data_IF_114646959160
#
_entry.id   IF_114646959160
#
_cell.length_a   1.000
_cell.length_b   1.000
_cell.length_c   1.000
_cell.angle_alpha   90.00
_cell.angle_beta   90.00
_cell.angle_gamma   90.00
#
_symmetry.space_group_name_H-M   'P 1'
#
loop_
_entity.id
_entity.type
_entity.pdbx_description
1 polymer ?
#
# COMPACT_ATOMS: atom_id res chain seq x y z
N UNK A 1 17.44 3.44 1.19
CA UNK A 1 16.89 1.92 0.89
C UNK A 1 18.19 1.56 1.02
N UNK A 2 19.29 1.84 0.00
CA UNK A 2 20.34 1.07 -0.71
C UNK A 2 21.47 0.64 0.48
N UNK A 3 21.60 1.85 1.42
CA UNK A 3 22.36 1.73 2.51
C UNK A 3 21.93 0.89 3.65
N UNK A 4 20.53 0.81 4.19
CA UNK A 4 19.86 -0.41 4.84
C UNK A 4 19.38 -1.25 4.70
N UNK A 5 19.50 -2.08 3.51
CA UNK A 5 18.27 -2.85 3.09
C UNK A 5 19.87 -3.38 1.57
N UNK A 6 19.56 -4.91 1.54
CA UNK A 6 19.87 -5.32 0.46
C UNK A 6 18.67 -5.66 -0.47
N UNK A 7 18.95 -5.20 -2.19
CA UNK A 7 17.77 -5.67 -3.06
C UNK A 7 18.25 -7.07 -3.35
N UNK A 8 17.23 -7.46 -2.91
CA UNK A 8 16.93 -9.44 -3.69
C UNK A 8 16.60 -9.34 -4.61
N UNK A 9 15.26 -8.82 -5.30
CA UNK A 9 15.10 -8.98 -6.43
C UNK A 9 14.26 -7.50 -7.11
N UNK A 10 13.95 -7.46 -7.96
CA UNK A 10 13.51 -6.04 -8.57
C UNK A 10 12.47 -6.84 -10.06
N UNK A 11 11.07 -6.49 -9.99
CA UNK A 11 9.86 -6.73 -11.00
C UNK A 11 9.23 -5.80 -11.10
N UNK A 12 8.80 -6.02 -12.45
CA UNK A 12 8.19 -5.04 -12.72
C UNK A 12 6.38 -6.16 -13.76
N UNK A 13 5.27 -5.68 -13.40
CA UNK A 13 3.75 -6.05 -13.30
C UNK A 13 2.82 -5.05 -14.24
N UNK A 14 2.21 -6.23 -15.06
CA UNK A 14 0.90 -4.97 -15.37
C UNK A 14 -0.11 -4.76 -14.35
N UNK A 15 -0.38 -4.02 -14.32
CA UNK A 15 -2.28 -3.53 -13.29
C UNK A 15 -3.00 -4.71 -14.16
N UNK A 16 -3.84 -4.72 -13.65
CA UNK A 16 -5.46 -5.46 -14.21
C UNK A 16 -6.21 -3.82 -14.67
N UNK A 17 -7.02 -4.06 -15.85
CA UNK A 17 -7.47 -3.08 -16.48
C UNK A 17 -9.18 -3.13 -15.69
N UNK A 18 -10.42 -1.91 -15.19
CA UNK A 18 -9.14 -0.84 -15.41
C UNK A 18 -8.19 -0.37 -14.46
N UNK A 19 -7.01 -0.30 -14.78
CA UNK A 19 -5.96 0.53 -13.52
C UNK A 19 -6.52 1.69 -12.93
N UNK A 20 -7.76 1.22 -11.87
CA UNK A 20 -8.02 2.00 -10.79
C UNK A 20 -7.42 1.11 -9.50
N UNK A 21 -7.82 1.98 -8.43
CA UNK A 21 -6.67 1.43 -6.88
C UNK A 21 -8.45 0.58 -6.49
N UNK A 22 -9.24 0.57 -6.75
CA UNK A 22 -10.12 0.05 -6.31
C UNK A 22 -10.69 -1.48 -7.61
N UNK A 23 -9.76 -1.46 -8.39
CA UNK A 23 -9.68 -2.88 -8.72
C UNK A 23 -8.55 -3.43 -8.44
N UNK A 24 -7.77 -2.90 -8.65
CA UNK A 24 -6.10 -3.12 -8.98
C UNK A 24 -5.85 -3.73 -7.32
N UNK A 25 -6.01 -2.98 -6.22
CA UNK A 25 -5.76 -2.81 -5.11
C UNK A 25 -6.76 -4.33 -4.27
N UNK A 26 -7.65 -4.11 -4.25
CA UNK A 26 -8.59 -5.08 -4.14
C UNK A 26 -8.29 -6.55 -4.96
N UNK A 27 -7.69 -6.58 -5.95
CA UNK A 27 -7.01 -8.34 -6.61
C UNK A 27 -6.09 -8.55 -6.14
N UNK A 28 -5.06 -7.63 -5.97
CA UNK A 28 -3.67 -7.85 -5.09
C UNK A 28 -4.24 -8.28 -3.67
N UNK A 29 -5.20 -8.29 -3.00
CA UNK A 29 -5.26 -8.33 -1.36
C UNK A 29 -6.41 -9.64 -1.74
N UNK A 30 -7.09 -9.97 -2.34
CA UNK A 30 -7.82 -10.98 -2.73
C UNK A 30 -7.54 -12.24 -3.50
N UNK A 31 -6.51 -11.83 -4.37
CA UNK A 31 -5.85 -12.97 -5.10
C UNK A 31 -6.87 -13.54 -6.18
N UNK A 32 -7.50 -12.42 -6.48
CA UNK A 32 -8.44 -12.56 -7.68
C UNK A 32 -9.07 -11.60 -8.29
N UNK A 33 -9.46 -11.90 -9.94
CA UNK A 33 -10.20 -11.09 -10.40
C UNK A 33 -11.35 -10.41 -9.97
N UNK A 34 -11.59 -8.97 -10.01
CA UNK A 34 -12.94 -8.11 -9.48
C UNK A 34 -13.63 -8.90 -9.80
N UNK A 35 -14.44 -9.71 -11.43
CA UNK A 35 -15.36 -10.28 -10.96
C UNK A 35 -15.83 -11.28 -9.94
N UNK A 36 -14.32 -12.07 -9.92
CA UNK A 36 -14.68 -13.41 -9.17
C UNK A 36 -14.71 -12.68 -7.87
N UNK A 37 -14.47 -11.90 -7.20
CA UNK A 37 -14.13 -10.89 -5.97
C UNK A 37 -15.87 -10.94 -5.81
N UNK A 38 -16.81 -10.20 -6.70
CA UNK A 38 -18.15 -10.37 -7.27
C UNK A 38 -18.84 -11.02 -6.95
N UNK A 39 -18.61 -12.02 -7.30
CA UNK A 39 -19.45 -13.50 -7.26
C UNK A 39 -19.18 -14.32 -5.79
N UNK A 40 -18.01 -14.24 -5.77
CA UNK A 40 -18.00 -15.65 -4.65
C UNK A 40 -17.87 -14.45 -2.89
N UNK A 41 -17.55 -13.14 -3.03
CA UNK A 41 -17.38 -12.53 -1.71
C UNK A 41 -18.19 -10.87 -1.95
N UNK A 42 -19.54 -11.10 -2.46
CA UNK A 42 -20.36 -9.79 -3.24
C UNK A 42 -20.31 -8.96 -1.63
N UNK A 43 -20.37 -9.62 -0.42
CA UNK A 43 -20.29 -8.67 0.57
C UNK A 43 -19.01 -7.53 0.84
N UNK A 44 -18.01 -7.94 0.33
CA UNK A 44 -17.26 -7.30 0.00
C UNK A 44 -16.55 -6.55 -0.84
N UNK A 45 -17.23 -6.40 -2.20
CA UNK A 45 -17.56 -5.78 -3.71
C UNK A 45 -18.31 -4.07 -3.23
N UNK A 46 -17.92 -3.22 -3.36
CA UNK A 46 -18.57 -2.09 -2.98
C UNK A 46 -18.84 -1.43 -4.59
N UNK A 47 -20.47 -1.51 -5.13
CA UNK A 47 -20.46 -0.75 -6.50
C UNK A 47 -19.74 0.23 -6.24
N UNK A 48 -19.70 1.04 -7.98
CA UNK A 48 -19.29 2.57 -8.32
C UNK A 48 -20.27 3.44 -7.95
N UNK A 49 -22.31 3.24 -7.75
CA UNK A 49 -23.26 4.29 -7.38
C UNK A 49 -23.33 4.27 -5.99
N UNK A 50 -22.56 3.29 -4.92
CA UNK A 50 -22.36 3.52 -3.93
C UNK A 50 -21.66 4.67 -2.94
N UNK A 51 -22.09 5.04 -1.86
CA UNK A 51 -20.75 5.93 -1.33
C UNK A 51 -19.90 5.69 -0.53
N UNK A 52 -19.80 4.39 0.16
CA UNK A 52 -18.96 3.66 0.61
C UNK A 52 -17.76 3.46 -0.13
N UNK A 53 -16.16 3.81 0.42
CA UNK A 53 -14.89 3.29 -0.02
C UNK A 53 -14.69 2.53 -0.45
N UNK A 54 -14.49 2.05 -1.94
CA UNK A 54 -14.48 0.60 -2.54
C UNK A 54 -13.35 -0.07 -1.96
N UNK A 55 -12.54 0.57 -0.90
CA UNK A 55 -11.12 -0.47 -0.57
C UNK A 55 -11.23 -0.34 0.78
N UNK A 56 -12.56 -0.86 1.11
CA UNK A 56 -12.67 -0.72 3.05
C UNK A 56 -12.74 -2.03 3.00
N UNK A 57 -12.34 -3.18 2.72
CA UNK A 57 -12.66 -4.49 2.92
C UNK A 57 -11.23 -5.20 2.50
N UNK A 58 -10.13 -4.42 1.77
CA UNK A 58 -8.41 -4.58 2.07
C UNK A 58 -8.31 -5.97 2.97
N UNK A 59 -8.25 -5.80 4.38
CA UNK A 59 -7.93 -6.35 5.11
C UNK A 59 -9.26 -7.66 5.16
N UNK A 60 -9.79 -7.68 4.98
CA UNK A 60 -11.13 -8.89 5.30
C UNK A 60 -10.66 -9.81 3.52
N UNK A 61 -10.27 -9.24 2.75
CA UNK A 61 -10.29 -10.00 1.17
C UNK A 61 -8.78 -10.53 1.45
N UNK A 62 -7.73 -9.93 2.61
CA UNK A 62 -6.49 -10.74 2.21
C UNK A 62 -6.28 -11.75 3.10
N UNK A 63 -6.94 -11.56 4.68
CA UNK A 63 -7.47 -12.72 4.97
C UNK A 63 -7.86 -14.04 4.58
N UNK A 64 -9.13 -13.81 3.58
CA UNK A 64 -9.82 -14.80 2.50
C UNK A 64 -8.40 -15.31 2.00
N UNK A 65 -7.86 -14.73 1.22
CA UNK A 65 -6.48 -15.08 0.62
C UNK A 65 -5.98 -15.87 1.32
N UNK A 66 -5.31 -15.36 2.47
CA UNK A 66 -4.28 -16.40 3.02
C UNK A 66 -5.07 -17.40 4.02
N UNK A 67 -6.40 -17.67 4.54
CA UNK A 67 -6.77 -18.76 4.64
C UNK A 67 -6.93 -19.85 3.55
N UNK A 68 -7.56 -19.55 2.04
CA UNK A 68 -7.22 -20.36 0.68
C UNK A 68 -6.08 -20.47 0.50
N UNK A 69 -4.55 -19.88 0.67
CA UNK A 69 -3.35 -20.15 -0.01
C UNK A 69 -2.70 -21.22 0.93
N UNK A 70 -2.90 -20.92 2.19
CA UNK A 70 -1.93 -21.79 3.75
C UNK A 70 -3.11 -22.41 4.25
N UNK A 71 -2.49 -23.42 5.24
CA UNK A 71 -2.77 -24.65 6.05
C UNK A 71 -3.09 -24.30 7.56
N UNK A 72 -1.89 -23.90 7.64
CA UNK A 72 -1.15 -23.34 9.01
C UNK A 72 -1.70 -21.55 8.91
N UNK A 73 -2.10 -21.61 10.32
CA UNK A 73 -2.76 -20.17 10.71
C UNK A 73 -1.67 -19.04 10.66
N UNK A 74 -1.53 -18.17 9.81
CA UNK A 74 -1.20 -17.07 9.71
C UNK A 74 -1.13 -15.96 10.72
N UNK A 75 -0.26 -15.69 11.20
CA UNK A 75 -0.75 -14.20 12.02
C UNK A 75 -0.28 -13.00 11.36
N UNK A 76 -1.36 -12.16 11.33
CA UNK A 76 -1.38 -11.03 9.95
C UNK A 76 -1.94 -10.00 10.74
N UNK A 77 -0.99 -8.88 9.83
CA UNK A 77 -1.37 -7.34 10.61
C UNK A 77 -1.80 -6.63 9.25
N UNK A 78 -2.24 -5.96 8.99
CA UNK A 78 -2.87 -5.16 8.08
C UNK A 78 -3.19 -3.95 8.68
N UNK A 79 -2.58 -2.45 8.20
CA UNK A 79 -2.03 -1.26 8.42
C UNK A 79 -2.55 -0.43 7.41
N UNK A 80 -3.34 0.35 7.29
CA UNK A 80 -3.79 1.57 6.29
C UNK A 80 -3.33 2.94 6.92
N UNK A 81 -2.53 3.68 6.61
CA UNK A 81 -2.16 4.81 6.82
C UNK A 81 -2.67 5.88 5.89
N UNK A 82 -4.08 6.47 6.63
CA UNK A 82 -4.69 7.60 5.65
C UNK A 82 -4.61 8.92 6.98
N UNK A 83 -4.01 8.84 7.66
CA UNK A 83 -3.88 10.41 8.49
C UNK A 83 -2.05 10.35 9.49
N UNK A 84 -1.57 11.47 9.45
CA UNK A 84 -0.22 11.93 10.39
C UNK A 84 0.28 10.66 11.87
N UNK A 85 -1.89 10.75 12.34
CA UNK A 85 -1.69 10.21 13.65
C UNK A 85 -0.97 8.48 13.56
N UNK A 86 -2.16 8.09 12.47
CA UNK A 86 -1.80 6.80 12.27
C UNK A 86 -0.59 6.28 11.92
N UNK A 87 0.32 7.60 11.03
CA UNK A 87 1.45 6.86 10.51
C UNK A 87 2.90 7.12 11.70
N UNK A 88 2.38 7.82 12.15
CA UNK A 88 3.55 8.25 14.20
C UNK A 88 2.77 6.74 14.61
N UNK A 89 2.08 6.24 14.69
CA UNK A 89 1.74 5.16 15.81
C UNK A 89 2.75 3.89 15.04
N UNK A 90 2.56 3.96 13.78
CA UNK A 90 3.32 2.62 12.89
C UNK A 90 4.48 2.58 13.48
N UNK A 91 4.73 4.41 12.91
CA UNK A 91 6.34 4.78 13.38
C UNK A 91 6.90 4.21 14.99
N UNK A 92 5.85 4.17 15.92
CA UNK A 92 6.20 4.28 17.07
C UNK A 92 6.54 3.20 17.55
N UNK A 93 5.30 1.61 17.14
CA UNK A 93 4.95 0.29 17.10
C UNK A 93 5.57 -0.66 16.20
N UNK A 94 6.57 0.23 15.13
CA UNK A 94 7.32 -0.76 13.98
C UNK A 94 7.72 -2.42 14.25
N UNK A 95 8.44 -2.43 15.39
CA UNK A 95 9.17 -3.20 16.14
C UNK A 95 7.72 -4.82 16.57
N UNK A 96 7.01 -3.81 17.52
CA UNK A 96 5.78 -5.21 17.65
C UNK A 96 5.51 -5.94 16.45
N UNK A 97 5.30 -5.63 15.13
CA UNK A 97 4.77 -6.19 14.08
C UNK A 97 5.99 -7.71 13.98
N UNK A 98 7.20 -7.40 14.18
CA UNK A 98 8.35 -8.23 13.67
C UNK A 98 7.94 -9.52 14.20
N UNK A 99 6.78 -9.78 15.03
CA UNK A 99 6.51 -10.92 16.03
C UNK A 99 5.53 -11.82 14.96
N UNK A 100 4.76 -11.01 13.58
CA UNK A 100 3.95 -11.58 12.51
C UNK A 100 4.85 -11.92 11.46
N UNK A 101 4.32 -13.15 11.19
CA UNK A 101 3.84 -13.82 9.91
C UNK A 101 4.49 -12.57 8.68
N UNK A 102 3.18 -11.70 8.52
CA UNK A 102 3.09 -10.76 7.33
C UNK A 102 2.40 -9.75 8.19
N UNK A 103 2.89 -8.71 8.09
CA UNK A 103 2.60 -7.55 8.15
C UNK A 103 1.82 -6.39 6.52
N UNK A 104 0.95 -6.23 6.29
CA UNK A 104 0.75 -5.32 4.99
C UNK A 104 0.37 -3.39 5.63
N UNK A 105 1.38 -2.95 5.28
CA UNK A 105 0.99 -1.56 5.39
C UNK A 105 0.49 -0.93 4.10
N UNK A 106 -0.71 -0.02 3.89
CA UNK A 106 -0.81 0.79 2.58
C UNK A 106 -0.38 1.60 3.21
N UNK A 107 0.04 2.85 2.37
CA UNK A 107 0.44 3.89 2.36
C UNK A 107 0.12 4.96 1.37
N UNK A 108 -1.03 5.56 1.41
CA UNK A 108 -1.78 6.05 0.45
C UNK A 108 -1.24 7.86 -0.10
N UNK A 109 0.05 8.09 0.39
CA UNK A 109 0.71 9.27 0.22
C UNK A 109 1.10 9.65 -0.80
N UNK A 110 1.80 8.85 -2.06
CA UNK A 110 1.55 8.85 -3.12
C UNK A 110 0.63 9.57 -4.07
N UNK A 111 -0.79 8.43 -3.77
CA UNK A 111 -2.00 8.74 -4.44
C UNK A 111 -2.36 9.94 -4.27
N UNK A 112 -2.18 10.20 -3.26
CA UNK A 112 -3.27 12.01 -2.51
C UNK A 112 -2.26 12.80 -2.90
N UNK A 113 -0.60 12.48 -3.20
CA UNK A 113 0.25 13.52 -4.41
C UNK A 113 -0.22 13.74 -5.49
N UNK A 114 -0.49 12.76 -6.25
CA UNK A 114 -0.85 13.05 -7.22
C UNK A 114 -2.10 13.38 -7.83
N UNK A 115 -3.32 13.14 -7.07
CA UNK A 115 -4.24 13.81 -6.77
C UNK A 115 -4.26 15.69 -6.59
N UNK A 116 -3.40 15.66 -5.63
CA UNK A 116 -3.12 17.13 -5.12
C UNK A 116 -2.43 17.63 -6.36
N UNK A 117 -1.63 17.08 -7.07
CA UNK A 117 -0.95 17.58 -8.20
C UNK A 117 -1.68 18.34 -9.12
N UNK A 118 -3.12 17.48 -9.14
CA UNK A 118 -4.19 18.26 -10.49
C UNK A 118 -5.60 19.28 -9.91
N UNK A 119 -4.95 19.35 -8.76
CA UNK A 119 -6.41 19.73 -8.07
C UNK A 119 -6.05 21.36 -7.27
N UNK A 120 -4.32 21.21 -7.05
CA UNK A 120 -3.88 22.32 -6.71
C UNK A 120 -2.63 23.23 -7.75
N UNK A 121 -2.82 24.80 -8.14
CA UNK A 121 -2.19 25.42 -8.88
C UNK A 121 -0.71 25.56 -8.08
N UNK A 122 -0.44 25.32 -6.99
CA UNK A 122 0.82 25.57 -6.46
C UNK A 122 1.74 24.10 -6.55
N UNK A 123 0.85 23.29 -6.40
CA UNK A 123 1.36 21.46 -6.86
C UNK A 123 2.00 21.47 -8.29
N UNK A 124 1.44 22.20 -8.63
CA UNK A 124 0.96 22.09 -10.63
C UNK A 124 2.34 22.47 -10.59
N UNK A 125 2.93 23.62 -10.21
CA UNK A 125 4.28 24.65 -10.44
C UNK A 125 5.76 23.78 -9.78
N UNK A 126 5.30 23.70 -8.24
CA UNK A 126 6.65 22.96 -7.69
C UNK A 126 6.31 21.49 -8.42
N UNK A 127 5.53 20.79 -8.94
CA UNK A 127 6.22 19.35 -9.51
C UNK A 127 5.42 19.41 -11.03
N UNK A 128 6.01 20.29 -12.06
CA UNK A 128 5.41 20.78 -13.26
C UNK A 128 5.88 20.05 -14.14
N UNK A 129 7.26 19.21 -13.78
CA UNK A 129 7.44 18.06 -14.37
C UNK A 129 7.25 16.59 -14.12
N UNK A 130 7.87 15.21 -14.62
CA UNK A 130 8.47 14.10 -13.62
C UNK A 130 9.39 14.31 -12.61
N UNK A 131 10.11 14.79 -13.26
CA UNK A 131 11.42 15.21 -12.07
C UNK A 131 11.42 16.12 -11.34
N UNK A 132 10.28 17.06 -11.16
CA UNK A 132 10.00 17.76 -9.77
C UNK A 132 9.36 17.12 -9.01
N UNK A 133 8.11 15.86 -9.70
CA UNK A 133 7.18 15.01 -8.53
C UNK A 133 8.06 14.06 -8.22
N UNK A 134 9.51 13.65 -8.67
CA UNK A 134 9.82 12.59 -8.08
C UNK A 134 10.74 13.08 -7.07
N UNK A 135 11.58 14.19 -7.44
CA UNK A 135 12.21 15.15 -5.96
C UNK A 135 11.13 15.63 -4.75
N UNK A 136 9.79 15.62 -5.35
CA UNK A 136 9.45 15.93 -4.08
C UNK A 136 8.57 15.03 -3.42
N UNK A 137 8.94 13.97 -4.23
CA UNK A 137 8.20 12.21 -3.51
C UNK A 137 9.20 12.23 -2.71
N UNK A 138 10.85 11.92 -3.41
CA UNK A 138 11.83 11.23 -2.39
C UNK A 138 12.01 12.10 -1.61
N UNK A 139 11.97 13.89 -1.30
CA UNK A 139 12.02 14.60 -0.22
C UNK A 139 10.97 14.07 1.07
N UNK A 140 10.14 14.04 0.52
CA UNK A 140 8.69 13.85 1.48
C UNK A 140 9.39 11.88 2.06
N UNK A 141 9.85 11.10 1.22
CA UNK A 141 9.97 10.06 1.95
C UNK A 141 10.75 9.76 2.71
N UNK A 142 11.90 10.47 2.72
CA UNK A 142 13.02 10.55 3.29
C UNK A 142 13.22 11.54 4.73
N UNK A 143 11.69 12.22 4.98
CA UNK A 143 11.57 12.70 6.02
C UNK A 143 10.34 12.38 6.72
N UNK A 144 9.61 11.14 5.76
CA UNK A 144 8.12 10.71 6.23
C UNK A 144 8.59 9.85 7.68
N UNK A 145 7.52 9.65 8.52
CA UNK A 145 7.36 8.36 9.67
C UNK A 145 7.67 6.88 8.79
N UNK A 146 7.32 6.70 7.30
CA UNK A 146 7.35 5.35 6.86
C UNK A 146 9.52 4.89 6.99
N UNK A 147 9.55 6.22 6.56
CA UNK A 147 11.21 5.96 6.13
C UNK A 147 11.90 5.83 7.47
N UNK A 148 11.36 6.37 8.65
CA UNK A 148 11.77 6.78 10.74
C UNK A 148 11.32 5.25 11.10
N UNK A 149 9.97 4.80 10.72
CA UNK A 149 9.91 3.14 11.18
C UNK A 149 11.04 2.38 10.13
N UNK A 150 11.12 1.87 8.91
CA UNK A 150 11.82 1.34 8.14
C UNK A 150 13.21 1.85 8.65
N UNK A 151 14.00 2.47 9.16
CA UNK A 151 15.22 2.30 9.38
C UNK A 151 15.71 2.03 11.24
N UNK A 152 14.22 1.54 11.60
CA UNK A 152 14.13 1.26 13.17
C UNK A 152 14.14 -0.26 12.63
N UNK A 153 13.86 -1.38 11.73
CA UNK A 153 14.30 -2.42 11.61
C UNK A 153 15.15 -3.14 10.91
N UNK A 154 16.55 -1.86 10.43
CA UNK A 154 17.56 -1.93 10.40
C UNK A 154 18.26 -3.38 11.11
N UNK A 155 18.77 -4.38 10.42
CA UNK A 155 19.30 -5.10 11.33
C UNK A 155 18.61 -6.20 11.62
N UNK A 156 17.39 -6.39 11.71
CA UNK A 156 16.15 -6.98 11.87
C UNK A 156 16.05 -7.88 11.04
N UNK A 157 15.53 -9.63 11.00
CA UNK A 157 15.50 -10.47 10.25
C UNK A 157 14.02 -10.45 9.92
N UNK A 158 13.95 -10.18 8.42
CA UNK A 158 12.59 -9.71 7.97
C UNK A 158 12.88 -9.99 6.49
N UNK A 159 11.72 -10.09 5.89
CA UNK A 159 11.71 -9.27 4.14
C UNK A 159 10.60 -8.29 4.11
N UNK A 160 11.67 -7.35 3.33
CA UNK A 160 10.64 -6.23 2.65
C UNK A 160 9.99 -6.62 1.16
N UNK A 161 9.13 -6.45 1.61
CA UNK A 161 8.28 -6.23 -0.12
C UNK A 161 7.67 -4.95 -0.33
N UNK A 162 8.12 -4.02 -1.03
CA UNK A 162 7.75 -2.82 -1.44
C UNK A 162 6.73 -2.89 -3.15
N UNK A 163 5.44 -2.50 -3.63
CA UNK A 163 5.09 -2.43 -4.26
C UNK A 163 3.67 -1.43 -4.61
N UNK A 164 3.31 -1.21 -6.05
CA UNK A 164 2.11 -0.26 -6.44
C UNK A 164 0.91 -0.72 -7.07
N UNK A 165 0.10 -0.23 -6.73
CA UNK A 165 -1.10 -1.38 -7.16
C UNK A 165 -1.47 -0.65 -8.82
N UNK A 166 -0.74 -0.07 -9.51
CA UNK A 166 -1.14 1.10 -10.35
C UNK A 166 0.38 2.08 -10.60
N UNK A 167 0.47 2.01 -11.79
CA UNK A 167 1.34 3.64 -12.42
C UNK A 167 0.88 4.64 -12.05
N UNK A 168 1.34 6.02 -11.65
CA UNK A 168 0.82 7.07 -12.17
C UNK A 168 0.83 8.13 -13.14
#
# INVERSE_FOLDING_TARGET
LLNNFKIEQEDYFYSILPTSTQYSRNSIFSGMLPSEIEKHYKQYWVYDNQKEGKNNYERELLDLQIKRTFREEIKMDYIKVTNIGVAKDLNDNIQNYLNNDLTVIVYNFIDFLSHARTEMEVLKELASDEKAYRSITKSWFENSSLWSALKKLDGKNFQLIIGTDHGT
#
